data_IF_882316203308
#
_entry.id   IF_882316203308
#
_cell.length_a   1.000
_cell.length_b   1.000
_cell.length_c   1.000
_cell.angle_alpha   90.00
_cell.angle_beta   90.00
_cell.angle_gamma   90.00
#
_symmetry.space_group_name_H-M   'P 1'
#
loop_
_entity.id
_entity.type
_entity.pdbx_description
1 polymer ?
#
# COMPACT_ATOMS: atom_id res chain seq x y z
N UNK A 1 -11.21 15.45 -9.37
CA UNK A 1 -9.96 15.18 -9.91
C UNK A 1 -10.06 14.00 -8.67
N UNK A 2 -9.77 12.48 -9.30
CA UNK A 2 -9.52 11.74 -8.16
C UNK A 2 -8.59 11.61 -7.34
N UNK A 3 -8.53 11.19 -6.10
CA UNK A 3 -7.55 11.25 -5.21
C UNK A 3 -6.13 10.64 -5.19
N UNK A 4 -6.24 9.23 -6.37
CA UNK A 4 -5.33 8.82 -6.75
C UNK A 4 -4.50 9.76 -7.98
N UNK A 5 -5.04 10.36 -8.43
CA UNK A 5 -3.96 11.44 -9.25
C UNK A 5 -4.09 12.44 -8.38
N UNK A 6 -4.62 13.44 -7.44
CA UNK A 6 -4.59 14.10 -6.63
C UNK A 6 -2.84 13.59 -5.87
N UNK A 7 -2.77 12.94 -4.89
CA UNK A 7 -1.67 12.03 -4.19
C UNK A 7 -0.29 11.89 -5.25
N UNK A 8 -0.74 11.15 -6.97
CA UNK A 8 0.36 11.04 -7.68
C UNK A 8 0.96 12.74 -7.96
N UNK A 9 0.17 13.51 -8.12
CA UNK A 9 1.01 14.73 -7.75
C UNK A 9 1.35 15.27 -6.73
N UNK A 10 1.31 15.00 -5.81
CA UNK A 10 1.73 15.39 -4.84
C UNK A 10 2.89 14.89 -4.76
N UNK A 11 3.54 13.49 -5.21
CA UNK A 11 4.80 12.55 -5.30
C UNK A 11 5.69 12.92 -6.14
N UNK A 12 5.22 13.54 -7.42
CA UNK A 12 5.36 14.27 -8.49
C UNK A 12 6.57 15.88 -8.03
N UNK A 13 5.50 16.47 -7.20
CA UNK A 13 5.58 17.64 -6.50
C UNK A 13 7.03 18.08 -6.02
N UNK A 14 6.94 17.14 -4.96
CA UNK A 14 7.76 16.73 -3.71
C UNK A 14 9.27 16.47 -4.82
N UNK A 15 9.63 15.69 -5.36
CA UNK A 15 10.64 15.19 -6.23
C UNK A 15 11.27 16.62 -6.51
N UNK A 16 10.22 17.49 -7.35
CA UNK A 16 10.50 18.59 -7.89
C UNK A 16 11.46 19.55 -6.96
N UNK A 17 10.37 19.39 -5.62
CA UNK A 17 11.00 20.55 -4.62
C UNK A 17 12.37 19.85 -4.10
N UNK A 18 12.48 18.62 -3.79
CA UNK A 18 14.21 17.94 -3.55
C UNK A 18 15.18 17.96 -4.51
N UNK A 19 14.96 18.16 -6.00
CA UNK A 19 15.78 18.46 -6.63
C UNK A 19 15.97 19.70 -6.36
N UNK A 20 15.52 20.56 -6.29
CA UNK A 20 15.98 21.91 -6.88
C UNK A 20 16.42 22.29 -5.34
N UNK A 21 15.97 21.79 -4.32
CA UNK A 21 17.27 22.28 -2.54
C UNK A 21 18.09 22.33 -3.16
N UNK A 22 18.48 21.11 -3.21
CA UNK A 22 20.43 21.01 -3.79
C UNK A 22 21.09 20.89 -2.14
N UNK A 23 22.35 20.61 -2.34
CA UNK A 23 22.55 20.72 -1.02
C UNK A 23 22.35 19.06 -0.43
N UNK A 24 22.30 18.99 0.83
CA UNK A 24 22.74 17.79 1.90
C UNK A 24 21.31 17.89 2.49
N UNK A 25 20.21 17.41 2.13
CA UNK A 25 18.77 16.79 2.90
C UNK A 25 19.42 15.51 3.92
N UNK A 26 18.12 15.71 4.89
CA UNK A 26 18.15 14.72 5.72
C UNK A 26 16.69 13.94 5.67
N UNK A 27 16.63 12.70 6.16
CA UNK A 27 15.56 12.31 5.91
C UNK A 27 14.27 12.42 6.47
N UNK A 28 14.54 14.02 7.58
CA UNK A 28 13.38 14.35 8.62
C UNK A 28 12.92 15.35 7.20
N UNK A 29 14.10 15.95 6.67
CA UNK A 29 13.90 16.58 5.48
C UNK A 29 12.91 16.43 4.00
N UNK A 30 13.45 15.22 4.24
CA UNK A 30 12.01 14.77 2.91
C UNK A 30 10.67 14.15 3.32
N UNK A 31 10.65 13.78 4.78
CA UNK A 31 9.22 13.41 5.39
C UNK A 31 8.48 15.14 5.47
N UNK A 32 9.76 16.19 6.00
CA UNK A 32 8.75 17.27 5.95
C UNK A 32 8.30 18.09 4.88
N UNK A 33 8.99 17.62 3.64
CA UNK A 33 8.77 17.93 1.67
C UNK A 33 7.71 17.28 1.75
N UNK A 34 7.62 15.78 1.88
CA UNK A 34 6.03 15.12 1.50
C UNK A 34 4.85 15.86 2.27
N UNK A 35 5.40 16.09 3.74
CA UNK A 35 4.27 17.35 4.81
C UNK A 35 3.52 17.89 4.62
N UNK A 36 4.21 18.81 4.11
CA UNK A 36 3.62 20.49 3.28
C UNK A 36 3.01 19.57 2.14
N UNK A 37 3.73 19.45 1.03
CA UNK A 37 2.97 18.78 -0.30
C UNK A 37 1.92 18.49 -0.14
N UNK A 38 1.82 17.15 0.98
CA UNK A 38 0.23 16.26 0.93
C UNK A 38 -0.88 17.45 2.00
N UNK A 39 -0.44 18.62 2.32
CA UNK A 39 -1.08 19.87 3.18
C UNK A 39 -1.78 20.61 2.16
N UNK A 40 -0.74 20.80 0.80
CA UNK A 40 -1.07 22.37 0.28
C UNK A 40 -2.32 21.68 -0.81
N UNK A 41 -2.30 20.47 -0.93
CA UNK A 41 -2.72 19.64 -2.05
C UNK A 41 -4.41 19.30 -1.26
N UNK A 42 -4.79 19.25 -0.02
CA UNK A 42 -5.66 18.63 0.97
C UNK A 42 -5.52 17.35 0.97
N UNK A 43 -4.74 16.59 0.50
CA UNK A 43 -4.99 14.83 0.67
C UNK A 43 -3.75 14.34 1.81
N UNK A 44 -4.08 12.80 2.00
CA UNK A 44 -3.52 12.54 2.82
C UNK A 44 -2.34 11.28 2.13
N UNK A 45 -1.41 10.92 2.39
CA UNK A 45 -0.99 9.24 2.16
C UNK A 45 -1.69 8.43 2.15
N UNK A 46 -1.73 7.23 1.51
CA UNK A 46 -2.59 5.89 0.99
C UNK A 46 -2.04 5.21 2.21
N UNK A 47 -3.22 5.07 2.93
CA UNK A 47 -3.67 4.61 4.55
C UNK A 47 -4.80 3.25 4.32
N UNK A 48 -4.54 2.34 5.26
CA UNK A 48 -5.51 1.41 5.54
C UNK A 48 -6.87 2.27 6.77
N UNK A 49 -7.43 1.78 7.55
CA UNK A 49 -8.09 2.04 8.58
C UNK A 49 -7.41 2.67 9.64
N UNK A 50 -6.23 2.14 10.17
CA UNK A 50 -5.50 2.99 10.90
C UNK A 50 -4.88 4.36 10.33
N UNK A 51 -4.85 5.15 11.69
CA UNK A 51 -3.81 6.48 10.98
C UNK A 51 -2.26 6.82 12.12
N UNK A 52 -1.76 6.31 11.61
CA UNK A 52 -0.07 6.15 12.41
C UNK A 52 0.33 7.53 12.45
N UNK A 53 1.17 8.04 13.54
CA UNK A 53 1.37 9.17 13.03
C UNK A 53 3.35 8.74 12.40
N UNK A 54 3.96 8.36 11.89
CA UNK A 54 5.12 7.70 10.76
C UNK A 54 4.19 7.58 9.34
N UNK A 55 2.92 7.94 9.34
CA UNK A 55 2.31 7.75 7.79
C UNK A 55 3.19 8.38 6.80
N UNK A 56 3.72 9.70 6.86
CA UNK A 56 4.41 10.40 6.43
C UNK A 56 5.96 9.54 5.64
N UNK A 57 6.36 9.10 6.64
CA UNK A 57 7.74 8.15 6.53
C UNK A 57 7.69 7.23 5.89
N UNK A 58 6.49 6.25 6.18
CA UNK A 58 5.98 5.23 5.72
C UNK A 58 5.48 5.32 3.84
N UNK A 59 5.18 6.86 3.83
CA UNK A 59 5.03 7.06 2.23
C UNK A 59 6.08 7.45 1.51
N UNK A 60 7.21 7.68 2.26
CA UNK A 60 8.24 7.76 1.05
C UNK A 60 8.99 6.30 0.10
N UNK A 61 7.67 4.99 0.53
CA UNK A 61 8.01 3.91 -0.03
C UNK A 61 7.56 4.83 -1.46
N UNK A 62 5.66 5.03 -1.66
CA UNK A 62 5.87 5.91 -2.96
C UNK A 62 6.40 6.79 -3.46
N UNK A 63 6.74 7.72 -2.74
CA UNK A 63 7.64 8.32 -3.06
C UNK A 63 9.11 7.93 -4.28
N UNK A 64 9.28 6.79 -3.52
CA UNK A 64 10.52 6.54 -4.34
C UNK A 64 10.09 5.66 -5.58
N UNK A 65 8.93 5.10 -5.43
CA UNK A 65 8.32 4.16 -6.66
C UNK A 65 7.71 5.53 -7.93
N UNK A 66 7.71 5.98 -7.53
CA UNK A 66 6.70 7.28 -8.27
C UNK A 66 8.66 7.80 -8.79
N UNK A 67 9.17 7.96 -8.29
CA UNK A 67 10.59 8.74 -8.43
C UNK A 67 11.21 8.49 -9.35
N UNK A 68 11.51 6.82 -9.12
CA UNK A 68 12.11 6.09 -10.13
C UNK A 68 11.22 5.17 -10.98
N UNK A 69 10.39 4.68 -10.63
CA UNK A 69 9.58 3.93 -11.98
C UNK A 69 8.56 4.85 -13.04
N UNK A 70 8.10 6.00 -12.00
CA UNK A 70 7.12 6.98 -13.32
C UNK A 70 8.20 8.38 -13.47
N UNK A 71 8.89 8.65 -12.68
CA UNK A 71 9.82 9.52 -13.48
C UNK A 71 10.61 9.09 -14.19
N UNK A 72 11.47 8.39 -14.06
CA UNK A 72 12.41 7.53 -14.47
C UNK A 72 13.99 8.39 -13.98
N UNK A 73 14.00 8.84 -13.21
CA UNK A 73 14.97 9.68 -12.44
C UNK A 73 16.15 8.70 -11.70
N UNK A 74 15.94 7.33 -12.07
CA UNK A 74 17.09 6.30 -11.09
C UNK A 74 18.47 6.66 -11.53
N UNK A 75 18.83 7.38 -12.67
CA UNK A 75 19.83 7.88 -13.03
C UNK A 75 20.90 9.27 -12.62
N UNK A 76 19.26 10.03 -12.75
CA UNK A 76 19.48 11.52 -12.37
C UNK A 76 19.77 12.28 -10.64
N UNK A 77 18.92 11.34 -10.12
CA UNK A 77 18.99 11.00 -8.59
C UNK A 77 20.65 11.51 -7.82
N UNK A 78 20.78 12.57 -7.22
CA UNK A 78 22.09 12.72 -6.59
C UNK A 78 22.20 11.33 -5.75
N UNK A 79 23.32 10.80 -5.59
CA UNK A 79 23.95 9.69 -4.90
C UNK A 79 23.36 9.93 -3.30
N UNK A 80 23.81 11.57 -2.77
CA UNK A 80 23.27 11.67 -1.38
C UNK A 80 21.97 11.75 -0.77
N UNK A 81 20.96 12.10 -1.59
CA UNK A 81 19.74 11.76 -1.70
C UNK A 81 19.04 10.54 -2.09
N UNK A 82 19.47 9.76 -3.41
CA UNK A 82 19.85 8.10 -3.58
C UNK A 82 19.58 7.19 -2.10
N UNK A 83 20.98 7.69 -1.28
CA UNK A 83 21.41 7.22 -0.02
C UNK A 83 20.83 6.99 0.75
N UNK A 84 19.66 8.45 0.74
CA UNK A 84 18.03 8.19 2.08
C UNK A 84 17.18 7.22 1.97
N UNK A 85 16.98 6.94 0.62
CA UNK A 85 16.14 5.59 0.29
C UNK A 85 16.86 4.62 0.41
N UNK A 86 17.85 4.15 1.11
CA UNK A 86 18.34 2.54 0.98
C UNK A 86 17.00 1.79 2.03
N UNK A 87 16.50 2.17 3.04
CA UNK A 87 15.42 1.82 3.22
C UNK A 87 14.48 1.43 2.39
N UNK A 88 14.11 1.82 1.57
CA UNK A 88 13.35 2.28 0.46
C UNK A 88 13.10 0.83 -0.59
N UNK A 89 14.24 0.87 -1.70
CA UNK A 89 15.17 0.26 -1.60
C UNK A 89 15.00 -1.48 -1.40
N UNK A 90 15.37 -1.52 -0.13
CA UNK A 90 15.78 -2.55 0.69
C UNK A 90 14.40 -3.44 0.33
N UNK A 91 13.17 -2.76 0.84
CA UNK A 91 11.72 -3.36 0.82
C UNK A 91 11.04 -3.50 -0.80
N UNK A 92 11.44 -2.76 -1.72
CA UNK A 92 11.64 -2.98 -3.02
C UNK A 92 12.16 -4.30 -3.40
N UNK A 93 13.52 -4.18 -3.03
CA UNK A 93 14.06 -6.28 -3.51
C UNK A 93 13.41 -7.08 -2.82
N UNK A 94 13.40 -6.93 -1.02
CA UNK A 94 12.17 -7.84 -1.11
C UNK A 94 11.05 -8.26 -1.54
N UNK A 95 10.60 -7.89 -2.18
CA UNK A 95 9.19 -7.38 -2.79
C UNK A 95 9.23 -8.56 -3.95
N UNK A 96 10.45 -8.41 -4.54
CA UNK A 96 10.81 -8.55 -5.45
C UNK A 96 11.85 -10.66 -5.34
N UNK A 97 12.44 -10.49 -4.61
CA UNK A 97 12.55 -11.68 -3.54
C UNK A 97 11.31 -12.84 -3.21
N UNK A 98 10.58 -12.12 -2.84
CA UNK A 98 9.59 -12.77 -2.19
C UNK A 98 8.52 -13.09 -3.39
N UNK A 99 8.43 -12.75 -5.03
CA UNK A 99 7.90 -12.84 -5.74
C UNK A 99 8.07 -13.56 -6.37
N UNK A 100 10.07 -13.93 -7.11
CA UNK A 100 10.40 -14.45 -7.94
C UNK A 100 10.95 -15.91 -7.02
N UNK A 101 11.09 -15.79 -5.80
CA UNK A 101 11.44 -17.24 -5.01
C UNK A 101 10.95 -17.69 -4.68
N UNK A 102 11.00 -19.18 -4.53
CA UNK A 102 10.90 -20.29 -3.18
C UNK A 102 10.76 -19.62 -2.21
N UNK A 103 9.78 -20.20 -1.14
CA UNK A 103 9.15 -19.65 0.93
C UNK A 103 10.80 -19.76 1.03
N UNK A 104 11.91 -21.21 1.03
CA UNK A 104 12.52 -21.34 1.76
C UNK A 104 13.52 -20.46 1.99
N UNK A 105 14.00 -19.69 0.15
CA UNK A 105 14.76 -19.35 -0.67
C UNK A 105 14.73 -17.65 -0.14
N UNK A 106 13.50 -17.02 -0.06
CA UNK A 106 12.56 -16.13 0.28
C UNK A 106 13.22 -15.29 1.16
N UNK A 107 12.80 -16.20 2.27
CA UNK A 107 13.28 -16.37 4.07
C UNK A 107 14.82 -16.17 3.97
N UNK A 108 15.82 -16.93 3.89
CA UNK A 108 17.07 -16.95 3.68
C UNK A 108 17.80 -15.61 3.24
N UNK A 109 17.09 -15.22 1.60
CA UNK A 109 17.49 -13.91 1.27
C UNK A 109 16.97 -12.62 1.72
N UNK A 110 15.89 -12.73 2.23
CA UNK A 110 15.43 -11.63 3.05
C UNK A 110 16.10 -11.39 4.52
N UNK A 111 16.27 -12.03 5.08
CA UNK A 111 16.56 -12.27 6.88
C UNK A 111 18.34 -11.63 6.49
N UNK A 112 18.93 -12.07 5.15
CA UNK A 112 20.42 -11.54 4.62
C UNK A 112 20.35 -9.89 4.73
N UNK A 113 19.48 -9.39 3.49
CA UNK A 113 19.04 -8.23 3.20
C UNK A 113 18.83 -7.47 4.40
N UNK A 114 17.85 -7.61 5.15
CA UNK A 114 17.64 -6.92 6.98
C UNK A 114 18.79 -6.95 8.07
N UNK A 115 19.67 -7.99 7.72
CA UNK A 115 20.23 -8.39 8.90
C UNK A 115 19.88 -8.92 10.19
N UNK A 116 18.42 -9.44 10.05
CA UNK A 116 17.39 -10.13 10.75
C UNK A 116 16.01 -10.46 10.89
N UNK A 117 15.45 -11.52 11.19
CA UNK A 117 14.09 -11.84 11.04
C UNK A 117 13.65 -10.60 10.57
N UNK A 118 12.58 -10.55 9.57
CA UNK A 118 11.39 -9.38 9.45
C UNK A 118 10.66 -9.20 10.22
N UNK A 119 9.91 -8.14 11.63
CA UNK A 119 8.91 -8.16 11.97
C UNK A 119 7.84 -7.49 11.40
N UNK A 120 6.57 -7.75 12.04
CA UNK A 120 5.34 -7.34 11.26
C UNK A 120 5.49 -5.53 10.26
N UNK A 121 6.63 -4.73 11.13
CA UNK A 121 6.67 -3.53 10.32
C UNK A 121 7.30 -3.73 9.08
N UNK A 122 8.36 -4.33 8.94
CA UNK A 122 8.91 -4.76 7.48
C UNK A 122 8.27 -5.65 7.12
N UNK A 123 7.72 -6.17 7.13
CA UNK A 123 6.52 -7.41 6.72
C UNK A 123 5.48 -6.31 6.12
N UNK A 124 5.16 -5.31 6.28
CA UNK A 124 3.69 -4.65 6.15
C UNK A 124 4.64 -3.41 4.89
N UNK A 125 5.60 -3.25 5.14
CA UNK A 125 6.24 -2.06 4.04
C UNK A 125 6.75 -2.63 3.00
N UNK A 126 7.15 -4.18 2.86
CA UNK A 126 7.60 -5.31 1.58
C UNK A 126 5.57 -5.31 1.08
N UNK A 127 4.95 -5.24 1.50
CA UNK A 127 3.59 -5.42 1.40
C UNK A 127 3.15 -4.15 0.88
N UNK A 128 3.11 -3.15 1.34
CA UNK A 128 3.03 -1.76 1.25
C UNK A 128 3.78 -1.34 -0.59
N UNK A 129 4.70 -2.00 -1.04
CA UNK A 129 5.54 -1.85 -1.96
C UNK A 129 4.92 -2.35 -3.00
N UNK A 130 4.51 -3.26 -3.55
CA UNK A 130 3.31 -4.12 -4.06
C UNK A 130 2.29 -3.74 -4.27
N UNK A 131 1.12 -3.19 -3.13
CA UNK A 131 0.55 -2.59 -3.37
C UNK A 131 0.44 -0.94 -4.05
N UNK A 132 1.42 -0.28 -3.95
CA UNK A 132 1.66 1.11 -4.18
C UNK A 132 1.64 1.09 -5.98
N UNK A 133 2.63 -0.07 -5.92
CA UNK A 133 2.71 -0.14 -7.68
C UNK A 133 1.42 -0.20 -8.47
N UNK A 134 0.90 -1.08 -7.79
CA UNK A 134 -0.70 -1.57 -8.17
C UNK A 134 -1.29 -0.43 -8.23
N UNK A 135 -1.68 0.02 -7.10
CA UNK A 135 -2.47 1.09 -7.04
C UNK A 135 -2.15 2.83 -7.94
N UNK A 136 -1.12 3.24 -8.03
CA UNK A 136 -0.46 3.91 -9.01
C UNK A 136 -0.50 3.54 -10.60
N UNK A 137 -0.67 2.34 -10.71
CA UNK A 137 -0.70 1.68 -11.81
C UNK A 137 0.90 1.29 -13.08
N UNK A 138 1.78 1.45 -11.88
CA UNK A 138 3.26 0.41 -12.65
C UNK A 138 3.36 -0.75 -12.74
N UNK A 139 2.31 -1.29 -12.10
CA UNK A 139 2.17 -2.95 -12.48
C UNK A 139 0.50 -2.97 -13.18
N UNK A 140 0.46 -4.33 -14.18
CA UNK A 140 -0.54 -4.49 -14.73
C UNK A 140 -1.50 -5.48 -13.99
N UNK A 141 -0.49 -6.80 -14.01
CA UNK A 141 -0.81 -7.86 -13.32
C UNK A 141 -1.07 -7.15 -11.58
N UNK A 142 -2.07 -7.96 -11.01
CA UNK A 142 -2.21 -7.74 -9.24
C UNK A 142 -1.22 -9.35 -8.68
N UNK A 143 -0.31 -9.03 -8.67
CA UNK A 143 0.83 -10.03 -7.57
C UNK A 143 0.33 -10.19 -6.07
N UNK A 144 -0.23 -9.41 -5.47
CA UNK A 144 -0.54 -9.49 -4.15
C UNK A 144 -0.52 -10.59 -3.74
N UNK A 145 -1.81 -11.64 -4.50
CA UNK A 145 -2.16 -12.94 -3.61
C UNK A 145 -0.41 -13.88 -3.14
N UNK A 146 0.35 -13.83 -4.69
CA UNK A 146 1.23 -14.52 -4.67
C UNK A 146 2.35 -14.09 -3.52
N UNK A 147 2.51 -12.66 -3.48
CA UNK A 147 3.29 -11.93 -2.46
C UNK A 147 3.10 -12.36 -1.22
N UNK A 148 1.58 -12.57 -0.83
CA UNK A 148 1.19 -12.80 0.74
C UNK A 148 1.26 -14.13 1.09
N UNK A 149 1.15 -14.83 0.33
CA UNK A 149 1.05 -16.62 0.16
C UNK A 149 2.60 -16.99 0.33
N UNK A 150 3.48 -16.47 -0.55
CA UNK A 150 4.78 -16.73 -0.30
C UNK A 150 5.00 -16.12 1.39
N UNK A 151 5.63 -15.29 1.08
CA UNK A 151 5.42 -14.22 2.95
C UNK A 151 5.11 -14.96 4.04
N UNK A 152 4.41 -15.22 3.28
CA UNK A 152 3.37 -16.28 5.18
C UNK A 152 3.83 -17.35 5.21
N UNK A 153 4.30 -18.43 3.82
CA UNK A 153 5.26 -19.32 4.23
C UNK A 153 6.60 -19.06 4.73
N UNK A 154 7.52 -18.04 3.94
CA UNK A 154 8.48 -17.69 4.76
C UNK A 154 8.24 -17.18 6.01
N UNK A 155 7.54 -16.37 6.76
CA UNK A 155 7.99 -16.15 7.94
C UNK A 155 6.37 -16.42 8.15
N UNK A 156 6.38 -17.74 8.96
CA UNK A 156 5.11 -18.45 9.73
C UNK A 156 4.83 -17.79 10.95
N UNK A 157 6.04 -17.11 11.54
CA UNK A 157 5.84 -16.89 13.11
C UNK A 157 4.95 -15.40 13.22
N UNK A 158 5.20 -15.03 11.65
CA UNK A 158 3.96 -13.42 11.23
C UNK A 158 3.18 -13.67 10.94
N UNK A 159 1.96 -14.75 11.55
CA UNK A 159 0.67 -15.29 11.13
C UNK A 159 -0.49 -14.26 11.16
N UNK A 160 -0.35 -13.48 12.22
CA UNK A 160 -0.93 -12.43 12.75
C UNK A 160 -1.09 -11.03 11.83
N UNK A 161 0.34 -10.70 11.36
CA UNK A 161 0.32 -9.66 10.41
C UNK A 161 0.13 -9.97 9.13
N UNK A 162 0.19 -11.44 8.60
CA UNK A 162 -0.15 -11.63 7.05
C UNK A 162 -1.57 -12.25 7.32
N UNK A 163 -2.43 -12.68 8.23
CA UNK A 163 -3.83 -12.21 8.70
C UNK A 163 -4.61 -10.69 8.35
N UNK A 164 -3.83 -9.44 9.16
CA UNK A 164 -4.25 -8.04 8.76
C UNK A 164 -4.01 -8.14 7.26
N UNK A 165 -2.58 -8.47 6.57
CA UNK A 165 -2.21 -7.49 5.52
C UNK A 165 -3.50 -8.22 4.42
N UNK A 166 -4.17 -9.44 4.34
CA UNK A 166 -4.82 -10.31 4.18
C UNK A 166 -6.51 -9.38 3.89
N UNK A 167 -6.72 -9.56 5.15
CA UNK A 167 -8.07 -8.44 5.46
C UNK A 167 -8.02 -7.47 4.65
N UNK A 168 -6.57 -6.62 4.53
CA UNK A 168 -6.64 -5.76 4.03
C UNK A 168 -6.88 -5.38 2.60
N UNK A 169 -6.42 -6.16 2.05
CA UNK A 169 -6.48 -6.53 0.25
C UNK A 169 -7.47 -7.10 -0.01
N UNK A 170 -8.35 -7.71 1.14
CA UNK A 170 -9.74 -8.33 0.60
C UNK A 170 -10.82 -6.93 0.58
N UNK A 171 -10.29 -6.29 1.67
CA UNK A 171 -11.46 -4.94 1.63
C UNK A 171 -10.47 -4.05 0.19
N UNK A 172 -9.79 -3.89 0.47
CA UNK A 172 -9.28 -2.75 -1.66
C UNK A 172 -10.25 -3.69 -2.92
N UNK A 173 -9.61 -5.01 -2.75
CA UNK A 173 -10.80 -5.25 -4.50
C UNK A 173 -12.19 -5.10 -3.97
N UNK A 174 -12.52 -5.44 -3.12
CA UNK A 174 -14.30 -5.95 -2.75
C UNK A 174 -14.52 -4.30 -3.03
N UNK A 175 -14.00 -3.03 -2.10
CA UNK A 175 -14.06 -1.66 -2.70
C UNK A 175 -13.90 -1.24 -3.97
N UNK A 176 -12.80 -1.60 -4.62
CA UNK A 176 -12.46 -1.31 -5.94
C UNK A 176 -13.41 -1.78 -7.04
N UNK A 177 -13.86 -3.27 -6.66
CA UNK A 177 -15.35 -4.23 -7.11
C UNK A 177 -16.73 -3.28 -7.09
N UNK A 178 -16.70 -2.56 -6.20
CA UNK A 178 -17.75 -1.85 -5.57
C UNK A 178 -17.90 -0.27 -6.42
N UNK A 179 -17.17 0.31 -6.42
CA UNK A 179 -16.84 1.46 -7.09
C UNK A 179 -16.46 1.41 -8.67
N UNK A 180 -15.98 0.15 -9.18
CA UNK A 180 -16.31 0.27 -10.35
C UNK A 180 -17.63 -0.35 -11.04
N UNK A 181 -18.69 -0.30 -9.89
CA UNK A 181 -20.07 -1.35 -10.48
C UNK A 181 -20.12 -2.67 -10.88
N UNK A 182 -19.05 -2.88 -10.41
CA UNK A 182 -19.03 -4.78 -10.77
C UNK A 182 -19.84 -5.40 -9.56
N UNK A 183 -19.64 -4.90 -8.46
CA UNK A 183 -20.27 -5.31 -7.52
C UNK A 183 -21.64 -4.01 -6.92
N UNK A 184 -23.06 -4.86 -7.00
CA UNK A 184 -23.98 -3.75 -6.83
C UNK A 184 -24.87 -3.65 -5.74
N UNK A 185 -24.92 -4.78 -5.08
CA UNK A 185 -25.84 -5.36 -4.00
C UNK A 185 -25.45 -6.60 -3.23
N UNK A 186 -25.59 -6.47 -1.71
CA UNK A 186 -25.00 -7.00 -0.95
C UNK A 186 -24.88 -8.47 -1.19
N UNK A 187 -25.60 -9.38 -1.73
CA UNK A 187 -25.26 -10.70 -2.00
C UNK A 187 -24.49 -10.79 -3.44
N UNK A 188 -24.10 -10.19 -4.46
CA UNK A 188 -22.85 -10.37 -4.73
C UNK A 188 -21.69 -9.14 -4.42
N UNK A 189 -21.43 -8.66 -3.37
CA UNK A 189 -20.15 -8.18 -2.37
C UNK A 189 -20.28 -9.27 -1.48
N UNK A 190 -21.14 -10.36 -0.79
CA UNK A 190 -20.68 -11.83 0.05
C UNK A 190 -19.90 -12.52 -0.98
N UNK A 191 -20.40 -12.61 -2.32
CA UNK A 191 -19.74 -13.63 -2.69
C UNK A 191 -18.14 -13.26 -3.67
N UNK A 192 -18.38 -11.73 -3.84
CA UNK A 192 -17.03 -11.66 -4.47
C UNK A 192 -16.02 -11.94 -3.43
N UNK A 193 -16.33 -11.10 -2.10
CA UNK A 193 -15.17 -11.38 -0.96
C UNK A 193 -15.21 -12.58 -0.73
N UNK A 194 -15.85 -13.51 -0.73
CA UNK A 194 -15.65 -15.29 -0.55
C UNK A 194 -14.55 -15.36 -1.87
N UNK A 195 -15.10 -15.28 -2.97
CA UNK A 195 -13.89 -15.49 -3.91
C UNK A 195 -12.96 -14.44 -3.88
N UNK A 196 -12.35 -13.57 -3.57
CA UNK A 196 -11.12 -13.13 -3.18
C UNK A 196 -10.54 -13.44 -2.18
N UNK A 197 -11.05 -14.35 -1.16
CA UNK A 197 -10.46 -14.75 -0.04
C UNK A 197 -10.10 -16.20 -0.42
N UNK A 198 -10.96 -16.69 -1.04
CA UNK A 198 -10.23 -17.85 -2.19
C UNK A 198 -9.01 -18.38 -2.99
N UNK A 199 -9.21 -17.28 -3.52
CA UNK A 199 -7.91 -16.87 -4.45
C UNK A 199 -6.70 -16.44 -3.89
N UNK A 200 -7.01 -15.49 -2.76
CA UNK A 200 -5.99 -15.45 -1.60
C UNK A 200 -4.95 -16.71 -0.97
N UNK A 201 -5.85 -17.66 -0.82
CA UNK A 201 -5.30 -18.45 -0.14
C UNK A 201 -5.10 -18.26 1.31
N UNK A 202 -4.13 -19.04 1.98
CA UNK A 202 -3.89 -18.95 3.66
C UNK A 202 -2.49 -17.98 3.95
N UNK A 203 -2.82 -17.26 4.27
CA UNK A 203 -3.86 -16.89 5.90
C UNK A 203 -4.99 -15.82 5.33
N UNK A 204 -6.28 -16.45 5.52
CA UNK A 204 -7.09 -15.57 5.44
C UNK A 204 -7.78 -14.65 6.24
N UNK A 205 -8.13 -13.98 6.54
CA UNK A 205 -9.12 -12.74 7.23
C UNK A 205 -10.04 -12.11 6.67
N UNK A 206 -11.46 -12.22 6.65
CA UNK A 206 -12.57 -11.78 6.20
C UNK A 206 -12.84 -10.23 6.59
N UNK A 207 -12.58 -9.21 5.73
CA UNK A 207 -12.93 -7.96 6.37
C UNK A 207 -14.76 -7.60 6.59
N UNK A 208 -15.08 -7.30 7.79
CA UNK A 208 -16.17 -6.60 7.93
C UNK A 208 -16.55 -5.37 6.79
N UNK A 209 -18.34 -4.94 6.72
CA UNK A 209 -18.70 -3.81 5.91
C UNK A 209 -18.18 -2.53 6.50
N UNK A 210 -17.87 -2.10 7.70
CA UNK A 210 -17.45 -1.05 8.15
C UNK A 210 -16.04 -0.94 8.33
N UNK A 211 -15.27 -1.82 7.80
CA UNK A 211 -13.48 -2.09 7.30
C UNK A 211 -13.41 -1.32 6.07
N UNK A 212 -14.73 -2.27 5.37
CA UNK A 212 -14.47 -1.80 3.68
C UNK A 212 -14.85 -0.78 3.58
N UNK A 213 -16.09 0.15 4.18
CA UNK A 213 -16.70 1.45 4.17
C UNK A 213 -15.12 2.37 4.30
N UNK A 214 -14.18 2.26 5.34
CA UNK A 214 -13.35 2.54 5.61
C UNK A 214 -12.15 2.70 4.94
N UNK A 215 -11.87 1.75 4.40
CA UNK A 215 -11.04 1.54 3.10
C UNK A 215 -11.84 2.38 1.73
N UNK A 216 -13.23 2.48 1.52
CA UNK A 216 -13.37 3.23 0.49
C UNK A 216 -13.27 5.08 0.42
N UNK A 217 -13.33 5.17 1.80
CA UNK A 217 -13.00 6.55 2.31
C UNK A 217 -11.60 6.82 2.59
N UNK A 218 -10.81 6.11 3.03
CA UNK A 218 -9.19 6.26 2.91
C UNK A 218 -8.22 5.83 1.78
N UNK A 219 -8.92 5.35 1.23
CA UNK A 219 -8.05 4.74 -0.01
C UNK A 219 -8.38 5.35 -1.26
N UNK A 220 -9.58 5.06 -1.49
CA UNK A 220 -10.08 5.89 -2.79
C UNK A 220 -10.98 7.24 -2.24
N UNK A 221 -10.68 7.89 -1.02
CA UNK A 221 -11.03 9.33 -1.00
C UNK A 221 -12.66 9.41 -0.95
N UNK A 222 -13.74 7.98 -1.25
CA UNK A 222 -15.10 8.31 -1.80
C UNK A 222 -16.00 8.04 -0.37
N UNK A 223 -17.21 9.18 -0.67
CA UNK A 223 -17.73 9.29 0.62
C UNK A 223 -18.51 7.77 0.72
N UNK A 224 -18.74 6.74 1.85
CA UNK A 224 -19.06 5.42 1.59
C UNK A 224 -21.00 5.25 2.15
N UNK A 225 -21.41 6.54 2.13
CA UNK A 225 -22.54 6.55 2.58
C UNK A 225 -23.49 6.13 0.91
N UNK A 226 -22.46 6.62 -0.09
CA UNK A 226 -23.23 6.26 -1.11
C UNK A 226 -22.94 4.72 -1.89
N UNK A 227 -22.46 4.05 -1.33
CA UNK A 227 -22.19 2.54 -1.05
C UNK A 227 -22.99 1.60 -0.18
N UNK A 228 -23.83 2.36 0.58
CA UNK A 228 -24.68 1.76 1.92
C UNK A 228 -25.80 0.66 1.41
N UNK A 229 -26.36 0.87 0.42
CA UNK A 229 -26.86 -0.49 0.18
C UNK A 229 -26.46 -1.28 -0.06
N UNK A 230 -25.31 -1.40 -0.50
CA UNK A 230 -24.45 -3.03 -0.96
C UNK A 230 -23.60 -2.89 0.69
N UNK A 231 -23.34 -2.12 1.25
CA UNK A 231 -22.51 -2.42 2.90
C UNK A 231 -23.60 -1.83 4.01
N UNK A 232 -23.43 -2.89 4.71
CA UNK A 232 -24.96 -3.00 5.52
C UNK A 232 -24.12 -2.10 7.04
N UNK A 233 -23.69 -0.92 6.22
CA UNK A 233 -22.88 -0.01 7.53
C UNK A 233 -24.42 0.39 8.49
N UNK A 234 -23.76 0.11 9.75
CA UNK A 234 -25.20 0.48 11.09
C UNK A 234 -25.71 2.00 10.95
N UNK A 235 -25.13 2.75 9.64
CA UNK A 235 -26.08 3.90 9.90
C UNK A 235 -27.44 4.48 8.68
N UNK A 236 -28.00 2.60 8.95
CA UNK A 236 -29.60 2.94 8.47
C UNK A 236 -30.76 2.27 9.70
N UNK A 237 -29.91 2.79 10.67
CA UNK A 237 -31.24 3.10 12.07
C UNK A 237 -31.87 3.82 12.69
N UNK A 238 -31.28 5.33 11.78
CA UNK A 238 -31.88 6.51 12.36
C UNK A 238 -32.53 7.23 10.79
N UNK A 239 -33.67 6.92 10.77
CA UNK A 239 -34.39 7.77 9.64
C UNK A 239 -35.83 7.27 9.38
#
# INVERSE_FOLDING_TARGET
>A
MDVRRKRLRVLVDAWGEILSRGGKLSREDLVAILKEAYADKGVEPVRGAANPDDIYERDLIALYIVGVEGLGLGSEIPKEIMDLFSPERAYLEAADIALNSDPENARSKIIELFGKIPDSAILSKIFRVELLKYYYGFKKSDDMPRLIENLSKAFPEEEATFKRLSRFYIAIKVAEAIINGEVKNWVSKEAYKQAVAVKLGSPRAIPDDEYIAKIIATVFGLKPSKYSKILRSENQKQG
#
